data_IF_058331920854
#
_entry.id   IF_058331920854
#
_cell.length_a   1.000
_cell.length_b   1.000
_cell.length_c   1.000
_cell.angle_alpha   90.00
_cell.angle_beta   90.00
_cell.angle_gamma   90.00
#
_symmetry.space_group_name_H-M   'P 1'
#
loop_
_entity.id
_entity.type
_entity.pdbx_description
1 polymer ?
#
# COMPACT_ATOMS: atom_id res chain seq x y z
N UNK A 1 1.43 15.71 4.78
CA UNK A 1 1.91 15.04 5.54
C UNK A 1 1.83 13.61 4.91
N UNK A 2 3.10 12.81 4.80
CA UNK A 2 3.53 11.42 4.18
C UNK A 2 2.65 10.21 4.88
N UNK A 3 1.67 9.63 4.49
CA UNK A 3 0.78 8.50 4.58
C UNK A 3 0.57 7.34 3.80
N UNK A 4 1.22 6.33 3.95
CA UNK A 4 1.09 4.53 3.55
C UNK A 4 -0.37 4.37 3.36
N UNK A 5 -0.56 3.35 2.08
CA UNK A 5 -1.87 2.89 1.73
C UNK A 5 -1.28 1.81 1.48
N UNK A 6 -2.47 1.20 1.19
CA UNK A 6 -2.44 -0.02 0.76
C UNK A 6 -4.02 -0.03 -0.49
N UNK A 7 -3.19 0.38 -2.01
CA UNK A 7 -4.29 1.11 -3.18
C UNK A 7 -5.16 -0.11 -3.56
N UNK A 8 -6.03 -0.55 -3.63
CA UNK A 8 -6.34 -1.74 -4.66
C UNK A 8 -6.22 -1.37 -5.89
N UNK A 9 -5.80 -2.30 -6.99
CA UNK A 9 -5.66 -2.43 -8.29
C UNK A 9 -7.17 -2.53 -8.83
N UNK A 10 -6.90 -1.58 -10.01
CA UNK A 10 -8.25 -1.94 -10.32
C UNK A 10 -7.40 -1.56 -11.99
N UNK A 11 -8.71 -2.81 -12.67
CA UNK A 11 -8.58 -2.41 -13.94
C UNK A 11 -9.41 -1.51 -14.78
N UNK A 12 -8.41 -0.78 -15.88
CA UNK A 12 -8.52 0.39 -16.73
C UNK A 12 -8.50 0.44 -18.62
N UNK A 13 -8.99 0.98 -18.75
CA UNK A 13 -9.04 0.98 -20.52
C UNK A 13 -8.09 1.79 -20.72
N UNK A 14 -7.00 1.53 -21.55
CA UNK A 14 -5.73 2.41 -21.83
C UNK A 14 -6.03 3.07 -23.04
N UNK A 15 -6.35 2.27 -24.14
CA UNK A 15 -7.05 2.65 -25.28
C UNK A 15 -8.20 1.77 -25.60
N UNK A 16 -8.92 1.98 -26.65
CA UNK A 16 -10.17 1.57 -26.93
C UNK A 16 -9.90 -0.08 -27.18
N UNK A 17 -10.79 -0.47 -26.34
CA UNK A 17 -10.44 -2.14 -26.12
C UNK A 17 -9.01 -2.78 -25.93
N UNK A 18 -8.56 -1.95 -24.97
CA UNK A 18 -7.54 -2.83 -24.30
C UNK A 18 -7.36 -2.14 -23.10
N UNK A 19 -7.49 -3.47 -21.92
CA UNK A 19 -7.40 -3.54 -20.67
C UNK A 19 -5.77 -2.79 -20.32
N UNK A 20 -5.59 -1.85 -19.11
CA UNK A 20 -4.49 -1.94 -18.23
C UNK A 20 -5.11 -2.24 -16.69
N UNK A 21 -3.51 -1.72 -15.99
CA UNK A 21 -4.28 -2.14 -14.37
C UNK A 21 -3.13 -0.76 -13.93
N UNK A 22 -3.63 -0.40 -12.89
CA UNK A 22 -3.36 0.91 -11.98
C UNK A 22 -3.69 0.71 -10.57
N UNK A 23 -3.31 1.21 -9.72
CA UNK A 23 -3.48 1.26 -8.25
C UNK A 23 -4.41 2.46 -7.85
N UNK A 24 -5.20 2.56 -7.18
CA UNK A 24 -6.10 3.39 -6.99
C UNK A 24 -5.94 4.96 -6.72
N UNK A 25 -4.63 4.94 -6.17
CA UNK A 25 -4.25 6.64 -5.78
C UNK A 25 -3.82 7.01 -7.31
N UNK A 26 -3.39 6.50 -8.30
CA UNK A 26 -3.69 7.22 -9.66
C UNK A 26 -5.19 7.89 -10.46
N UNK A 27 -5.63 7.04 -9.93
CA UNK A 27 -7.09 7.38 -9.93
C UNK A 27 -7.16 9.20 -9.47
N UNK A 28 -6.78 9.68 -8.79
CA UNK A 28 -6.32 11.21 -8.16
C UNK A 28 -5.74 12.33 -9.07
N UNK A 29 -6.05 13.03 -10.18
CA UNK A 29 -4.99 13.62 -11.05
C UNK A 29 -4.24 14.85 -10.00
N UNK A 30 -4.74 15.04 -8.58
CA UNK A 30 -4.28 15.91 -7.92
C UNK A 30 -3.48 15.46 -6.97
N UNK A 31 -3.01 14.12 -6.69
CA UNK A 31 -2.73 13.66 -5.71
C UNK A 31 -1.11 13.47 -6.11
N UNK A 32 0.14 13.63 -5.12
CA UNK A 32 0.87 13.36 -5.08
C UNK A 32 1.66 11.89 -4.57
N UNK A 33 2.04 10.68 -5.23
CA UNK A 33 2.27 9.58 -4.70
C UNK A 33 3.21 9.10 -5.43
N UNK A 34 4.08 8.12 -4.89
CA UNK A 34 4.87 6.73 -5.09
C UNK A 34 4.27 5.42 -4.86
N UNK A 35 4.25 5.03 -6.00
CA UNK A 35 3.31 3.56 -6.07
C UNK A 35 4.29 2.77 -5.83
N UNK A 36 4.36 1.50 -5.08
CA UNK A 36 4.75 0.50 -5.71
C UNK A 36 4.66 -0.35 -6.47
N UNK A 37 5.55 -1.50 -6.79
CA UNK A 37 5.37 -2.56 -8.07
C UNK A 37 4.09 -2.95 -8.03
N UNK A 38 3.28 -3.53 -8.89
CA UNK A 38 1.95 -4.21 -9.83
C UNK A 38 2.30 -5.83 -9.77
N UNK A 39 3.08 -6.69 -9.16
CA UNK A 39 3.51 -7.86 -9.99
C UNK A 39 2.09 -8.38 -10.51
N UNK A 40 2.43 -8.81 -12.03
CA UNK A 40 1.71 -9.44 -12.68
C UNK A 40 1.96 -10.67 -13.06
N UNK A 41 0.84 -11.48 -13.05
CA UNK A 41 1.94 -13.16 -13.80
C UNK A 41 2.31 -13.17 -15.36
N UNK A 42 3.45 -13.31 -15.47
CA UNK A 42 3.66 -13.26 -16.85
C UNK A 42 2.79 -13.55 -18.05
N UNK A 43 2.03 -14.66 -18.08
CA UNK A 43 1.25 -15.52 -19.26
C UNK A 43 -0.29 -14.53 -19.30
N UNK A 44 -0.42 -13.99 -18.10
CA UNK A 44 -2.25 -13.41 -18.66
C UNK A 44 -2.13 -11.64 -18.32
N UNK A 45 -0.83 -11.32 -17.69
CA UNK A 45 -0.71 -10.02 -17.69
C UNK A 45 -1.73 -9.31 -16.70
N UNK A 46 -2.34 -10.51 -15.87
CA UNK A 46 -2.89 -10.16 -14.39
C UNK A 46 -2.87 -9.74 -13.46
N UNK A 47 -3.08 -9.03 -12.47
CA UNK A 47 -2.08 -8.82 -11.40
C UNK A 47 -2.04 -9.96 -10.50
N UNK A 48 -1.26 -10.38 -9.39
CA UNK A 48 -1.19 -11.45 -8.88
C UNK A 48 -1.92 -11.36 -7.54
N UNK A 49 -1.66 -9.71 -7.07
CA UNK A 49 -1.99 -9.32 -5.58
C UNK A 49 -3.21 -8.29 -6.40
N UNK A 50 -4.17 -8.00 -5.12
CA UNK A 50 -5.39 -6.91 -5.36
C UNK A 50 -4.86 -5.59 -4.73
N UNK A 51 -3.34 -5.27 -4.67
CA UNK A 51 -3.33 -3.71 -3.81
C UNK A 51 -1.54 -3.74 -4.38
N UNK A 52 -1.24 -2.23 -4.31
CA UNK A 52 -0.05 -1.84 -4.55
C UNK A 52 0.12 -0.97 -3.14
N UNK A 53 1.25 -1.17 -2.41
CA UNK A 53 1.88 -0.41 -1.30
C UNK A 53 2.10 0.84 -2.07
N UNK A 54 1.53 1.78 -1.49
CA UNK A 54 1.80 3.29 -2.34
C UNK A 54 1.99 4.40 -0.69
N UNK A 55 3.12 5.30 -1.09
CA UNK A 55 3.04 6.65 -0.35
C UNK A 55 2.64 7.45 -0.86
N UNK A 56 2.08 8.72 -0.18
CA UNK A 56 0.78 9.38 -0.71
C UNK A 56 1.73 10.72 0.00
N UNK A 57 1.47 12.20 -0.14
CA UNK A 57 1.59 13.06 0.36
C UNK A 57 0.81 14.36 0.08
N UNK A 58 -0.51 14.35 0.90
CA UNK A 58 -1.47 15.12 0.85
C UNK A 58 -1.13 16.41 1.87
N UNK A 59 -1.91 17.34 1.85
CA UNK A 59 -2.56 17.97 3.09
C UNK A 59 -3.12 17.54 4.16
N UNK A 60 -4.72 16.85 3.12
CA UNK A 60 -5.70 16.61 3.94
C UNK A 60 -5.71 14.92 3.31
N UNK A 61 -6.06 13.96 4.24
CA UNK A 61 -6.12 12.44 3.86
C UNK A 61 -7.33 12.24 3.97
N UNK A 62 -8.33 13.08 4.30
CA UNK A 62 -9.74 12.95 4.66
C UNK A 62 -10.76 12.32 3.16
N UNK A 63 -10.63 12.52 2.21
CA UNK A 63 -10.55 12.12 1.34
C UNK A 63 -10.75 10.86 0.83
N UNK A 64 -9.05 10.20 0.91
CA UNK A 64 -8.24 8.80 0.87
C UNK A 64 -9.40 8.17 2.00
N UNK A 65 -9.26 8.78 2.98
CA UNK A 65 -9.47 7.25 4.03
C UNK A 65 -11.04 7.15 4.03
N UNK A 66 -11.46 8.26 2.80
CA UNK A 66 -13.27 7.65 2.53
C UNK A 66 -13.60 6.97 1.51
N UNK A 67 -12.27 6.50 1.21
CA UNK A 67 -12.56 5.56 0.29
C UNK A 67 -12.16 4.33 -0.08
N UNK A 68 -13.10 3.83 0.04
CA UNK A 68 -13.36 2.31 0.65
C UNK A 68 -11.79 0.91 -0.23
N UNK A 69 -11.47 1.53 -1.43
CA UNK A 69 -10.10 1.34 -2.34
C UNK A 69 -9.00 1.64 -1.87
N UNK A 70 -8.48 2.71 -0.76
CA UNK A 70 -7.74 2.74 -0.23
C UNK A 70 -7.46 2.66 1.32
N UNK A 71 -7.23 1.63 1.54
CA UNK A 71 -6.55 1.29 2.76
C UNK A 71 -5.76 2.25 3.56
N UNK A 72 -5.59 3.05 4.83
CA UNK A 72 -5.01 3.68 5.38
C UNK A 72 -3.98 2.84 6.08
N UNK A 73 -2.51 2.97 6.33
CA UNK A 73 -1.72 2.16 7.07
C UNK A 73 -1.65 3.17 8.13
N UNK A 74 -0.96 2.73 9.62
CA UNK A 74 -0.88 3.61 10.64
C UNK A 74 -0.16 4.78 10.51
N UNK A 75 -0.75 5.70 10.95
CA UNK A 75 0.73 7.20 10.99
C UNK A 75 1.63 7.33 12.16
N UNK A 76 2.37 6.45 11.94
CA UNK A 76 3.51 6.21 12.92
C UNK A 76 4.80 6.77 12.32
N UNK A 77 5.89 6.70 13.17
CA UNK A 77 7.19 6.66 12.42
C UNK A 77 7.37 5.04 11.70
N UNK A 78 8.29 5.17 11.00
CA UNK A 78 8.39 4.10 10.29
C UNK A 78 9.51 3.17 11.15
N UNK A 79 10.22 3.95 12.44
CA UNK A 79 10.82 3.64 13.37
C UNK A 79 10.61 3.17 14.84
N UNK A 80 9.27 3.61 15.21
CA UNK A 80 8.24 3.28 16.11
C UNK A 80 8.50 1.71 16.19
N UNK A 81 8.44 1.03 17.29
CA UNK A 81 8.32 -0.27 17.59
C UNK A 81 6.19 -0.89 17.09
N UNK A 82 6.41 -1.56 16.68
CA UNK A 82 5.01 -2.58 16.10
C UNK A 82 4.20 -2.62 17.89
N UNK A 83 4.79 -3.13 18.58
CA UNK A 83 4.17 -2.92 19.91
C UNK A 83 3.79 -1.73 20.70
N UNK A 84 4.27 -0.67 19.94
CA UNK A 84 3.89 0.49 20.62
C UNK A 84 2.50 1.33 19.90
N UNK A 85 2.45 0.75 19.04
CA UNK A 85 1.38 1.44 18.37
C UNK A 85 0.10 0.63 19.07
N UNK A 86 -0.98 2.09 18.93
CA UNK A 86 -2.16 1.53 19.48
C UNK A 86 -2.91 0.19 19.37
N UNK A 87 -3.47 -0.72 19.97
CA UNK A 87 -3.64 -1.66 19.85
C UNK A 87 -4.79 -2.28 19.03
N UNK A 88 -5.91 -0.79 18.95
CA UNK A 88 -7.09 -1.09 17.89
C UNK A 88 -6.79 -0.56 16.31
N UNK A 89 -5.47 0.60 16.32
CA UNK A 89 -4.94 0.21 15.06
C UNK A 89 -3.83 -0.33 14.33
N UNK A 90 -3.30 -0.95 15.05
CA UNK A 90 -2.59 -2.50 14.63
C UNK A 90 -3.73 -3.43 14.45
N UNK A 91 -4.68 -3.76 14.90
CA UNK A 91 -5.66 -4.53 14.81
C UNK A 91 -6.41 -4.78 13.07
N UNK A 92 -6.78 -3.05 13.10
CA UNK A 92 -6.71 -2.84 11.86
C UNK A 92 -6.67 -2.75 10.68
N UNK A 93 -5.31 -2.42 10.96
CA UNK A 93 -4.09 -2.43 9.85
C UNK A 93 -3.88 -3.86 9.56
N UNK A 94 -4.19 -5.15 10.76
CA UNK A 94 -3.68 -6.28 9.79
C UNK A 94 -5.02 -7.16 9.62
N UNK A 95 -6.39 -6.43 9.71
CA UNK A 95 -7.71 -6.88 8.91
C UNK A 95 -7.54 -6.40 7.69
N UNK A 96 -7.48 -5.04 7.24
CA UNK A 96 -7.23 -4.70 6.00
C UNK A 96 -6.15 -5.50 5.21
N UNK A 97 -5.02 -5.94 5.90
CA UNK A 97 -4.18 -6.41 5.07
C UNK A 97 -4.89 -8.25 4.55
N UNK A 98 -5.22 -8.53 5.54
CA UNK A 98 -6.20 -10.02 5.48
C UNK A 98 -7.33 -9.83 4.65
N UNK A 99 -8.13 -8.66 4.48
CA UNK A 99 -8.79 -8.75 3.69
C UNK A 99 -8.34 -8.72 2.38
N UNK A 100 -7.26 -8.04 1.69
CA UNK A 100 -6.82 -8.28 0.51
C UNK A 100 -5.85 -9.40 0.00
N UNK A 101 -6.26 -10.12 1.22
CA UNK A 101 -5.55 -11.49 1.23
C UNK A 101 -3.92 -11.61 1.18
N UNK A 102 -3.40 -10.65 2.02
CA UNK A 102 -1.78 -10.83 2.17
C UNK A 102 -2.03 -11.58 3.83
N UNK A 103 -0.62 -12.67 3.98
CA UNK A 103 -0.65 -13.35 4.90
C UNK A 103 0.03 -12.50 5.99
N UNK A 104 -0.48 -12.05 7.37
CA UNK A 104 0.18 -11.38 8.01
C UNK A 104 1.09 -11.88 9.26
N UNK A 105 1.42 -13.24 8.67
CA UNK A 105 2.45 -13.85 9.87
C UNK A 105 3.67 -13.44 10.31
N UNK A 106 4.60 -12.25 9.44
CA UNK A 106 5.39 -11.86 9.49
C UNK A 106 5.21 -10.23 10.58
N UNK A 107 4.30 -9.91 10.85
CA UNK A 107 3.98 -8.67 11.70
C UNK A 107 4.23 -9.49 13.25
N UNK A 108 5.26 -9.35 13.72
CA UNK A 108 5.58 -9.18 15.29
C UNK A 108 5.99 -8.21 15.86
N UNK A 109 5.04 -8.08 16.78
CA UNK A 109 5.22 -6.81 18.19
C UNK A 109 6.81 -6.70 18.04
N UNK A 110 7.84 -7.51 18.38
CA UNK A 110 9.38 -7.38 18.47
C UNK A 110 9.62 -6.06 17.05
N UNK A 111 8.89 -6.37 15.96
CA UNK A 111 9.44 -5.38 15.03
C UNK A 111 9.60 -4.20 14.64
N UNK A 112 10.27 -3.15 13.99
CA UNK A 112 9.65 -2.23 13.94
C UNK A 112 8.98 -1.72 12.73
N UNK A 113 7.94 -1.02 12.61
CA UNK A 113 6.86 -0.46 11.46
C UNK A 113 7.38 -0.52 10.52
N UNK A 114 8.92 -0.02 9.87
CA UNK A 114 9.37 -0.12 8.70
C UNK A 114 9.67 -1.37 8.21
N UNK A 115 9.86 -1.97 9.23
CA UNK A 115 9.72 -3.99 8.97
C UNK A 115 8.13 -4.39 8.18
N UNK A 116 7.72 -4.22 8.79
CA UNK A 116 6.11 -4.35 8.19
C UNK A 116 6.04 -3.74 6.90
N UNK A 117 6.57 -2.46 6.90
CA UNK A 117 5.97 -1.52 5.51
C UNK A 117 6.90 -2.56 4.49
N UNK A 118 8.47 -2.67 4.96
CA UNK A 118 8.93 -3.84 3.88
C UNK A 118 8.27 -5.13 3.65
N UNK A 119 7.92 -5.69 4.31
CA UNK A 119 7.06 -7.06 4.27
C UNK A 119 5.98 -6.57 3.57
N UNK A 120 4.86 -5.45 3.44
CA UNK A 120 3.82 -5.67 2.60
C UNK A 120 4.52 -5.10 1.41
N UNK A 121 5.28 -4.24 0.88
CA UNK A 121 5.78 -3.97 -0.36
C UNK A 121 6.81 -5.26 -0.83
N UNK A 122 7.22 -5.91 -0.38
CA UNK A 122 7.80 -7.57 -0.67
C UNK A 122 6.75 -8.50 -1.26
N UNK A 123 5.65 -8.12 -0.93
CA UNK A 123 4.89 -9.40 -1.54
C UNK A 123 4.46 -9.11 -2.91
N UNK A 124 4.64 -7.81 -3.37
CA UNK A 124 4.25 -7.34 -5.33
C UNK A 124 6.19 -7.34 -5.44
N UNK A 125 7.11 -6.88 -4.89
CA UNK A 125 8.70 -6.91 -5.00
C UNK A 125 9.45 -7.64 -4.07
N UNK A 126 10.11 -8.65 -4.60
CA UNK A 126 10.87 -9.35 -3.50
C UNK A 126 11.86 -8.36 -2.98
N UNK A 127 12.47 -7.91 -3.74
CA UNK A 127 13.65 -6.41 -4.09
C UNK A 127 13.13 -5.09 -3.53
N UNK A 128 11.92 -5.32 -2.70
CA UNK A 128 11.47 -3.43 -2.22
C UNK A 128 12.23 -3.44 -1.29
N UNK A 129 13.07 -2.03 -1.52
CA UNK A 129 13.75 -1.50 -0.06
C UNK A 129 12.57 -0.04 0.28
N UNK A 130 12.37 -0.05 1.59
CA UNK A 130 11.71 0.92 1.76
C UNK A 130 12.42 2.48 2.21
N UNK A 131 13.50 1.96 2.23
CA UNK A 131 14.60 3.21 2.86
C UNK A 131 14.44 4.52 1.32
N UNK A 132 14.72 3.42 -0.22
CA UNK A 132 13.81 4.10 -1.39
C UNK A 132 13.03 4.81 -1.49
N UNK A 133 11.56 3.89 -0.93
CA UNK A 133 10.54 4.19 -1.25
C UNK A 133 9.76 5.84 -0.70
N UNK A 134 10.39 6.61 -0.92
CA UNK A 134 9.57 7.96 -0.80
C UNK A 134 9.08 8.86 -1.82
N UNK A 135 8.41 9.74 -1.23
CA UNK A 135 8.02 11.31 -2.47
C UNK A 135 8.82 11.77 -2.10
N UNK A 136 9.68 12.24 -3.30
CA UNK A 136 10.73 13.26 -3.21
C UNK A 136 10.04 14.27 -4.44
N UNK A 137 10.26 15.97 -3.38
CA UNK A 137 9.71 16.98 -3.93
C UNK A 137 11.18 17.70 -4.67
#
# INVERSE_FOLDING_TARGET
MKRYYMAEIEQFEVEPGATGYRCRASAYPWLMFEGGEIETDPLTGIPKHRFSLVIVKAVDHAKLIDDVKMHPLPMVDLDMKVSDIHTATKNDMIQQLELLGVNTAFIANSDGYRDVIRGIGRVNNPVFDENKFDINE
#
